data_IF_496578473687
#
_entry.id   IF_496578473687
#
_cell.length_a   1.000
_cell.length_b   1.000
_cell.length_c   1.000
_cell.angle_alpha   90.00
_cell.angle_beta   90.00
_cell.angle_gamma   90.00
#
_symmetry.space_group_name_H-M   'P 1'
#
loop_
_entity.id
_entity.type
_entity.pdbx_description
1 polymer ?
#
# COMPACT_ATOMS: atom_id res chain seq x y z
N UNK A 1 40.86 -1.48 50.79
CA UNK A 1 39.64 -0.43 50.89
C UNK A 1 38.73 -1.18 50.14
N UNK A 2 37.20 -1.17 50.17
CA UNK A 2 36.27 -1.33 49.13
C UNK A 2 35.84 -0.17 48.59
N UNK A 3 35.87 -0.03 47.29
CA UNK A 3 35.44 1.62 46.56
C UNK A 3 34.17 1.48 46.76
N UNK A 4 33.63 2.69 47.67
CA UNK A 4 32.13 2.80 47.80
C UNK A 4 31.34 3.26 46.85
N UNK A 5 30.97 3.06 46.11
CA UNK A 5 30.41 3.55 45.10
C UNK A 5 28.42 4.05 45.34
N UNK A 6 28.79 5.59 44.83
CA UNK A 6 27.66 6.47 44.42
C UNK A 6 26.43 5.76 44.04
N UNK A 7 25.34 5.33 44.85
CA UNK A 7 23.65 4.61 44.12
C UNK A 7 22.74 5.41 44.48
N UNK A 8 22.04 6.07 43.48
CA UNK A 8 20.90 7.01 43.50
C UNK A 8 19.76 6.72 42.71
N UNK A 9 18.33 6.52 42.79
CA UNK A 9 17.48 6.15 41.81
C UNK A 9 16.56 7.15 41.66
N UNK A 10 17.10 8.51 40.80
CA UNK A 10 16.41 9.87 40.88
C UNK A 10 14.93 9.31 39.84
N UNK A 11 14.79 8.89 38.86
CA UNK A 11 13.73 8.70 38.29
C UNK A 11 12.69 7.77 38.42
N UNK A 12 12.83 7.55 39.83
CA UNK A 12 11.60 6.47 40.98
C UNK A 12 12.01 4.90 40.59
N UNK A 13 11.00 4.07 41.13
CA UNK A 13 10.98 2.59 40.99
C UNK A 13 10.68 2.14 39.57
N UNK A 14 11.75 1.21 39.32
CA UNK A 14 11.72 0.04 37.89
C UNK A 14 11.09 -1.05 38.44
N UNK A 15 9.72 -0.97 37.39
CA UNK A 15 9.32 -2.69 37.26
C UNK A 15 10.05 -3.11 35.91
N UNK A 16 10.52 -4.57 36.20
CA UNK A 16 10.62 -5.51 35.05
C UNK A 16 9.65 -6.03 34.15
N UNK A 17 9.46 -5.40 33.02
CA UNK A 17 8.30 -6.04 32.01
C UNK A 17 8.56 -7.59 31.38
N UNK A 18 7.54 -8.61 31.29
CA UNK A 18 8.19 -9.45 30.79
C UNK A 18 7.80 -9.95 29.10
N UNK A 19 7.79 -9.00 28.36
CA UNK A 19 6.85 -9.01 27.34
C UNK A 19 7.45 -10.55 26.32
N UNK A 20 6.60 -11.42 25.88
CA UNK A 20 6.88 -12.66 25.36
C UNK A 20 6.47 -12.17 23.78
N UNK A 21 7.44 -12.55 23.17
CA UNK A 21 7.08 -11.83 21.44
C UNK A 21 6.47 -12.45 20.88
N UNK A 22 6.40 -14.21 21.09
CA UNK A 22 5.53 -14.88 20.68
C UNK A 22 4.06 -14.72 20.41
N UNK A 23 4.27 -14.31 21.35
CA UNK A 23 2.36 -14.01 21.94
C UNK A 23 1.71 -13.18 21.45
N UNK A 24 2.68 -11.99 20.65
CA UNK A 24 1.68 -11.14 20.08
C UNK A 24 1.41 -11.54 18.44
N UNK A 25 1.86 -12.37 18.14
CA UNK A 25 1.80 -13.29 16.66
C UNK A 25 0.23 -14.29 16.46
N UNK A 26 -0.64 -13.86 15.91
CA UNK A 26 -1.82 -14.52 15.51
C UNK A 26 -1.57 -15.97 15.06
N UNK A 27 -1.49 -17.22 15.31
CA UNK A 27 -1.26 -18.12 14.87
C UNK A 27 -2.77 -18.79 14.07
N UNK A 28 -3.70 -18.18 14.25
CA UNK A 28 -4.94 -18.41 13.74
C UNK A 28 -5.47 -17.42 12.11
N UNK A 29 -4.67 -16.24 12.15
CA UNK A 29 -4.54 -15.89 11.10
C UNK A 29 -4.77 -16.63 9.57
N UNK A 30 -5.02 -16.40 8.53
CA UNK A 30 -5.42 -17.28 7.46
C UNK A 30 -5.23 -15.94 6.26
N UNK A 31 -4.47 -16.19 5.55
CA UNK A 31 -4.08 -15.19 4.65
C UNK A 31 -5.38 -15.28 3.59
N UNK A 32 -5.97 -13.84 3.32
CA UNK A 32 -7.68 -13.71 2.84
C UNK A 32 -7.47 -13.80 1.83
N UNK A 33 -8.38 -14.75 0.63
CA UNK A 33 -8.59 -15.20 -0.52
C UNK A 33 -9.85 -14.19 -1.54
N UNK A 34 -9.83 -12.72 -0.69
CA UNK A 34 -10.43 -11.75 -1.32
C UNK A 34 -9.60 -11.13 -2.54
N UNK A 35 -9.59 -10.46 -3.89
CA UNK A 35 -8.81 -9.62 -4.07
C UNK A 35 -8.02 -8.62 -3.43
N UNK A 36 -6.83 -8.02 -3.61
CA UNK A 36 -5.85 -7.53 -2.78
C UNK A 36 -6.25 -5.36 -2.58
N UNK A 37 -7.51 -5.49 -3.88
CA UNK A 37 -8.26 -3.87 -4.06
C UNK A 37 -9.35 -4.10 -2.97
N UNK A 38 -9.93 -5.51 -2.58
CA UNK A 38 -10.94 -5.15 -1.26
C UNK A 38 -10.35 -5.26 -0.08
N UNK A 39 -8.91 -6.12 -0.30
CA UNK A 39 -8.02 -6.17 1.02
C UNK A 39 -7.98 -4.42 1.46
N UNK A 40 -7.68 -4.21 0.48
CA UNK A 40 -7.10 -2.71 0.19
C UNK A 40 -8.55 -1.50 1.01
N UNK A 41 -9.59 -2.03 0.51
CA UNK A 41 -10.91 -1.13 1.10
C UNK A 41 -10.83 -1.32 2.19
N UNK A 42 -11.35 -2.29 2.73
CA UNK A 42 -11.39 -2.85 3.97
C UNK A 42 -10.45 -2.32 5.27
N UNK A 43 -9.18 -2.15 4.88
CA UNK A 43 -8.08 -1.52 5.20
C UNK A 43 -8.38 -0.09 6.04
N UNK A 44 -8.46 -0.05 4.49
CA UNK A 44 -8.65 1.84 4.57
C UNK A 44 -9.95 2.18 5.28
N UNK A 45 -11.40 1.77 5.08
CA UNK A 45 -12.09 1.66 5.28
C UNK A 45 -11.96 1.60 7.42
N UNK A 46 -11.48 1.01 7.77
CA UNK A 46 -10.78 0.59 9.07
C UNK A 46 -10.46 2.02 9.84
N UNK A 47 -9.27 2.24 8.92
CA UNK A 47 -8.71 3.85 9.42
C UNK A 47 -9.71 4.69 9.26
N UNK A 48 -10.33 5.08 8.56
CA UNK A 48 -11.18 6.18 8.26
C UNK A 48 -11.94 6.17 9.59
N UNK A 49 -12.72 4.69 9.95
CA UNK A 49 -13.93 4.56 10.84
C UNK A 49 -13.20 5.27 12.09
N UNK A 50 -12.00 5.34 12.46
CA UNK A 50 -11.09 5.81 13.26
C UNK A 50 -11.06 7.88 13.58
N UNK A 51 -11.71 8.13 12.28
CA UNK A 51 -11.88 9.48 12.45
C UNK A 51 -13.43 9.98 12.77
N UNK A 52 -14.03 8.87 13.27
CA UNK A 52 -15.30 9.04 14.11
C UNK A 52 -14.98 8.81 15.67
N UNK A 53 -13.64 9.17 16.01
CA UNK A 53 -13.54 8.22 17.67
C UNK A 53 -14.04 9.25 18.63
N UNK A 54 -14.51 9.34 19.98
CA UNK A 54 -14.59 10.15 20.97
C UNK A 54 -13.92 10.56 21.95
N UNK A 55 -13.66 11.44 22.59
CA UNK A 55 -12.79 11.28 24.06
C UNK A 55 -14.53 11.51 25.02
N UNK A 56 -13.94 10.67 26.13
CA UNK A 56 -14.80 11.19 27.24
C UNK A 56 -14.42 12.48 28.04
N UNK A 57 -14.72 13.35 28.01
CA UNK A 57 -14.06 14.21 29.18
C UNK A 57 -14.60 14.61 30.73
N UNK A 58 -13.58 13.85 31.68
CA UNK A 58 -14.28 13.15 32.72
C UNK A 58 -15.19 13.99 33.43
N UNK A 59 -14.62 15.50 33.34
CA UNK A 59 -14.91 16.48 34.35
C UNK A 59 -16.43 16.69 34.10
N UNK A 60 -17.39 16.67 32.82
CA UNK A 60 -18.36 16.64 32.59
C UNK A 60 -19.33 15.45 32.28
N UNK A 61 -18.29 14.40 32.26
CA UNK A 61 -19.05 13.39 31.89
C UNK A 61 -19.57 13.10 29.88
N UNK A 62 -19.00 14.43 29.28
CA UNK A 62 -19.72 14.47 27.56
C UNK A 62 -18.81 13.96 27.15
N UNK A 63 -19.14 13.15 25.83
CA UNK A 63 -17.98 12.50 24.63
C UNK A 63 -17.61 13.79 23.94
N UNK A 64 -17.23 14.44 23.52
CA UNK A 64 -16.26 15.09 22.32
C UNK A 64 -15.62 14.33 21.06
N UNK A 65 -15.56 14.99 19.89
CA UNK A 65 -15.10 14.12 18.92
C UNK A 65 -14.02 14.59 18.78
N UNK A 66 -12.96 13.55 18.71
CA UNK A 66 -11.62 13.48 18.63
C UNK A 66 -11.27 14.69 17.19
N UNK A 67 -11.99 14.48 16.39
CA UNK A 67 -11.49 15.56 14.94
C UNK A 67 -12.33 16.86 15.59
N UNK A 68 -12.57 17.11 16.61
CA UNK A 68 -13.00 18.28 16.42
C UNK A 68 -12.40 19.56 16.78
N UNK A 69 -11.63 19.36 17.50
CA UNK A 69 -10.46 20.24 18.55
C UNK A 69 -8.75 19.46 17.80
N UNK A 70 -8.47 21.11 17.91
CA UNK A 70 -6.65 20.59 18.48
C UNK A 70 -6.00 20.25 19.26
N UNK A 71 -6.34 19.23 19.80
CA UNK A 71 -5.98 18.56 21.01
C UNK A 71 -4.50 17.64 21.02
N UNK A 72 -3.99 17.37 21.75
CA UNK A 72 -2.66 16.32 21.42
C UNK A 72 -3.23 15.05 21.01
N UNK A 73 -4.04 14.49 21.35
CA UNK A 73 -4.82 13.20 20.73
C UNK A 73 -4.91 12.95 19.90
N UNK A 74 -5.97 14.24 19.42
CA UNK A 74 -6.03 14.02 17.26
C UNK A 74 -4.48 14.36 16.61
N UNK A 75 -3.53 15.13 17.46
CA UNK A 75 -2.23 15.15 16.66
C UNK A 75 -1.70 13.45 16.70
N UNK A 76 -1.87 12.89 17.81
CA UNK A 76 -1.18 12.00 17.72
C UNK A 76 -2.07 10.83 17.38
N UNK A 77 -3.23 10.71 17.16
CA UNK A 77 -3.91 10.10 16.09
C UNK A 77 -3.94 9.96 15.09
N UNK A 78 -4.45 11.42 14.24
CA UNK A 78 -3.89 11.46 12.91
C UNK A 78 -2.21 11.36 12.57
N UNK A 79 -1.57 11.58 12.96
CA UNK A 79 -0.25 11.01 12.91
C UNK A 79 -0.42 9.39 12.71
N UNK A 80 -0.84 8.40 13.41
CA UNK A 80 -1.21 7.18 13.68
C UNK A 80 -2.38 6.79 12.20
N UNK A 81 -3.03 7.42 11.72
CA UNK A 81 -3.97 7.59 10.74
C UNK A 81 -3.04 7.94 9.18
N UNK A 82 -2.40 8.39 9.11
CA UNK A 82 -1.62 8.52 8.19
C UNK A 82 -0.59 7.59 7.54
N UNK A 83 -0.17 7.13 8.56
CA UNK A 83 1.04 6.03 8.64
C UNK A 83 -0.10 4.84 8.14
N UNK A 84 -0.93 4.67 8.73
CA UNK A 84 -2.25 3.87 8.65
C UNK A 84 -2.08 3.80 7.17
N UNK A 85 -2.73 4.82 6.14
CA UNK A 85 -3.30 4.59 5.20
C UNK A 85 -1.95 4.45 4.11
N UNK A 86 -0.67 4.96 4.60
CA UNK A 86 0.54 4.69 4.16
C UNK A 86 0.76 2.98 3.76
N UNK A 87 0.88 2.11 5.36
CA UNK A 87 0.88 1.07 5.69
C UNK A 87 -0.06 0.64 4.77
N UNK A 88 -1.47 0.62 4.34
CA UNK A 88 -2.47 0.48 3.12
C UNK A 88 -2.17 -0.01 1.79
N UNK A 89 -1.62 1.25 1.38
CA UNK A 89 -0.93 0.95 0.07
C UNK A 89 -0.14 0.22 -0.12
N UNK A 90 0.82 0.21 0.74
CA UNK A 90 1.92 -0.74 0.54
C UNK A 90 1.91 -2.51 0.11
N UNK A 91 0.62 -2.56 1.40
CA UNK A 91 0.24 -4.01 1.61
C UNK A 91 -0.44 -4.41 0.38
N UNK A 92 -1.28 -3.28 -0.27
CA UNK A 92 -1.79 -3.46 -1.71
C UNK A 92 -0.93 -4.15 -2.57
N UNK A 93 0.03 -3.25 -2.42
CA UNK A 93 1.10 -3.31 -3.83
C UNK A 93 2.27 -4.84 -3.69
N UNK A 94 2.06 -5.05 -2.11
CA UNK A 94 2.85 -6.24 -2.33
C UNK A 94 1.98 -7.29 -2.28
N UNK A 95 0.33 -7.69 -1.87
CA UNK A 95 0.11 -8.44 -2.39
C UNK A 95 -0.40 -8.52 -3.28
N UNK A 96 -0.92 -7.34 -4.68
CA UNK A 96 -1.04 -7.64 -5.75
C UNK A 96 0.27 -8.25 -7.03
N UNK A 97 1.58 -7.87 -6.39
CA UNK A 97 2.72 -8.36 -6.66
C UNK A 97 2.67 -9.55 -6.97
N UNK A 98 3.09 -9.84 -5.47
CA UNK A 98 2.98 -11.69 -5.29
C UNK A 98 1.55 -12.46 -5.77
N UNK A 99 0.50 -12.07 -5.65
CA UNK A 99 -0.37 -12.67 -6.82
C UNK A 99 0.31 -12.76 -8.08
N UNK A 100 0.49 -11.68 -8.77
CA UNK A 100 1.04 -11.76 -10.09
C UNK A 100 2.23 -12.11 -10.69
N UNK A 101 3.41 -12.48 -9.33
CA UNK A 101 4.68 -13.53 -9.35
C UNK A 101 3.80 -15.61 -9.65
N UNK A 102 2.69 -15.48 -8.82
CA UNK A 102 2.19 -16.56 -9.36
C UNK A 102 0.94 -16.88 -9.96
N UNK A 103 0.35 -16.18 -10.96
CA UNK A 103 0.11 -16.50 -12.78
C UNK A 103 0.35 -16.04 -13.53
N UNK A 104 1.53 -14.97 -13.56
CA UNK A 104 1.84 -14.62 -14.92
C UNK A 104 2.97 -15.12 -15.07
N UNK A 105 3.16 -15.98 -16.09
CA UNK A 105 4.74 -16.25 -16.53
C UNK A 105 5.89 -15.38 -16.25
N UNK A 106 6.09 -14.20 -17.37
CA UNK A 106 7.04 -13.13 -17.55
C UNK A 106 7.54 -12.36 -16.71
N UNK A 107 6.18 -12.40 -15.55
CA UNK A 107 7.07 -11.49 -14.43
C UNK A 107 8.10 -12.43 -13.70
N UNK A 108 7.28 -13.97 -13.55
CA UNK A 108 7.58 -15.13 -12.92
C UNK A 108 9.68 -15.34 -13.25
N UNK A 109 9.36 -15.02 -14.16
CA UNK A 109 10.71 -15.04 -15.54
C UNK A 109 11.58 -14.18 -14.92
N UNK A 110 10.95 -12.61 -14.61
CA UNK A 110 11.84 -11.76 -14.47
C UNK A 110 12.31 -11.87 -13.02
N UNK A 111 11.80 -12.08 -12.09
CA UNK A 111 11.64 -12.38 -10.44
C UNK A 111 13.39 -13.69 -10.34
N UNK A 112 13.42 -14.56 -11.56
CA UNK A 112 13.91 -15.44 -10.66
C UNK A 112 15.49 -15.49 -10.48
N UNK A 113 15.97 -14.07 -11.09
CA UNK A 113 17.21 -13.50 -10.10
C UNK A 113 17.41 -12.96 -8.63
N UNK A 114 16.12 -12.53 -8.75
CA UNK A 114 16.02 -11.95 -6.96
C UNK A 114 16.34 -13.37 -6.27
N UNK A 115 16.88 -12.70 -4.84
CA UNK A 115 17.27 -13.66 -4.08
C UNK A 115 16.39 -13.30 -2.82
N UNK A 116 15.96 -15.28 -2.34
CA UNK A 116 15.51 -15.09 -0.98
C UNK A 116 15.96 -15.34 -0.07
N UNK A 117 16.24 -14.78 1.23
CA UNK A 117 16.78 -15.84 2.21
C UNK A 117 16.17 -17.23 2.66
N UNK A 118 17.52 -17.99 3.14
CA UNK A 118 16.93 -19.47 2.99
C UNK A 118 16.30 -19.84 4.22
N UNK A 119 15.92 -19.24 5.67
CA UNK A 119 14.85 -19.05 6.44
C UNK A 119 13.45 -18.85 5.69
N UNK A 120 13.48 -18.19 4.47
CA UNK A 120 12.18 -18.10 3.70
C UNK A 120 11.76 -19.17 2.54
N UNK A 121 13.06 -19.58 2.06
CA UNK A 121 12.97 -20.27 1.23
C UNK A 121 12.20 -21.94 2.14
N UNK A 122 12.67 -22.45 3.54
CA UNK A 122 12.50 -23.37 3.91
C UNK A 122 10.87 -23.25 4.85
N UNK A 123 10.68 -22.05 4.95
CA UNK A 123 9.31 -22.21 5.60
C UNK A 123 8.07 -21.46 5.52
N UNK A 124 8.10 -20.58 4.32
CA UNK A 124 7.37 -20.20 3.69
C UNK A 124 6.35 -21.26 2.55
N UNK A 125 5.15 -21.32 2.59
CA UNK A 125 3.61 -21.76 1.98
C UNK A 125 4.34 -21.72 0.29
N UNK A 126 4.45 -21.91 -0.98
CA UNK A 126 4.89 -21.79 -1.89
C UNK A 126 3.62 -20.09 -2.08
N UNK A 127 2.59 -20.11 -1.98
CA UNK A 127 1.87 -18.93 -2.35
C UNK A 127 2.29 -17.73 -1.33
N UNK A 128 3.27 -17.72 -0.65
CA UNK A 128 3.72 -16.62 0.08
C UNK A 128 4.54 -16.87 0.10
N UNK A 129 5.40 -17.82 -0.47
CA UNK A 129 6.93 -17.14 -1.04
C UNK A 129 7.63 -15.86 -2.15
N UNK A 130 6.63 -15.58 -2.71
CA UNK A 130 6.97 -14.32 -3.67
C UNK A 130 6.90 -13.15 -2.54
N UNK A 131 6.27 -13.34 -1.41
CA UNK A 131 5.96 -11.85 -0.49
C UNK A 131 7.78 -11.75 0.15
N UNK A 132 8.76 -12.77 0.22
CA UNK A 132 10.01 -12.59 0.40
C UNK A 132 10.98 -12.36 -0.71
N UNK A 133 10.17 -12.22 -2.20
CA UNK A 133 11.20 -11.30 -3.10
C UNK A 133 11.14 -10.23 -2.81
N UNK A 134 10.42 -9.48 -2.10
CA UNK A 134 9.48 -8.06 -1.83
C UNK A 134 10.30 -7.21 -0.23
N UNK A 135 10.66 -8.31 0.56
CA UNK A 135 10.88 -7.77 2.10
C UNK A 135 11.99 -7.09 1.99
N UNK A 136 12.90 -6.32 1.43
CA UNK A 136 13.70 -5.10 1.38
C UNK A 136 13.49 -4.23 0.33
N UNK A 137 12.20 -4.19 0.10
CA UNK A 137 11.31 -3.40 -0.90
C UNK A 137 10.37 -2.58 0.09
N UNK A 138 10.26 -1.01 -0.44
CA UNK A 138 9.38 -0.33 0.22
C UNK A 138 8.64 0.42 -0.62
N UNK A 139 7.49 0.90 0.43
CA UNK A 139 6.57 1.20 -0.64
C UNK A 139 5.95 2.56 -0.22
N UNK A 140 6.58 3.16 0.37
CA UNK A 140 6.31 4.54 1.11
C UNK A 140 6.44 5.96 -0.14
N UNK A 141 6.85 5.44 -1.24
CA UNK A 141 6.81 6.25 -2.36
C UNK A 141 6.85 5.93 -3.84
N UNK A 142 6.19 7.11 -4.85
CA UNK A 142 6.28 6.82 -6.00
C UNK A 142 7.31 6.50 -6.87
N UNK A 143 8.41 6.96 -6.36
CA UNK A 143 9.90 6.27 -7.24
C UNK A 143 9.88 4.41 -6.66
N UNK A 144 9.35 4.19 -5.51
CA UNK A 144 10.22 2.86 -5.05
C UNK A 144 8.85 2.01 -5.62
N UNK A 145 7.72 2.36 -5.79
CA UNK A 145 6.18 1.44 -5.92
C UNK A 145 7.01 1.16 -7.85
N UNK A 146 7.44 2.20 -8.63
CA UNK A 146 7.95 2.22 -10.11
C UNK A 146 9.00 1.03 -9.94
N UNK A 147 9.94 1.49 -9.54
CA UNK A 147 11.13 0.44 -9.60
C UNK A 147 10.74 -0.74 -9.39
N UNK A 148 9.61 -1.15 -8.12
CA UNK A 148 9.66 -2.20 -7.61
C UNK A 148 8.66 -3.11 -8.82
N UNK A 149 7.96 -2.42 -9.31
CA UNK A 149 7.20 -3.32 -10.49
C UNK A 149 7.93 -3.62 -11.27
N UNK A 150 8.88 -2.37 -12.32
CA UNK A 150 9.19 -2.94 -13.13
C UNK A 150 10.66 -4.05 -12.59
N UNK A 151 10.99 -4.38 -11.52
CA UNK A 151 11.89 -5.11 -11.20
C UNK A 151 11.68 -6.47 -11.24
N UNK A 152 9.86 -6.74 -10.67
CA UNK A 152 9.69 -7.91 -10.11
C UNK A 152 9.25 -8.19 -11.35
N UNK A 153 8.72 -7.27 -12.23
CA UNK A 153 7.22 -7.64 -13.02
C UNK A 153 7.45 -7.41 -14.52
N UNK A 154 8.38 -6.54 -14.87
CA UNK A 154 8.86 -5.50 -16.18
C UNK A 154 8.08 -4.43 -16.64
N UNK A 155 7.05 -4.55 -15.92
CA UNK A 155 5.95 -3.41 -16.77
C UNK A 155 6.53 -1.94 -16.08
N UNK A 156 6.63 -1.07 -16.84
CA UNK A 156 7.57 -0.13 -16.76
C UNK A 156 6.36 1.07 -16.72
N UNK A 157 5.88 1.81 -15.49
CA UNK A 157 5.24 2.84 -15.31
C UNK A 157 5.89 4.59 -15.52
N UNK A 158 6.93 4.17 -15.87
CA UNK A 158 7.85 5.53 -16.15
C UNK A 158 7.03 6.55 -17.14
N UNK A 159 6.51 6.03 -18.17
CA UNK A 159 5.68 6.77 -19.63
C UNK A 159 4.07 7.42 -19.03
N UNK A 160 4.78 8.75 -18.17
CA UNK A 160 3.68 9.06 -17.12
C UNK A 160 3.21 10.17 -18.09
N UNK A 161 3.44 10.45 -19.62
CA UNK A 161 2.66 11.26 -20.38
C UNK A 161 1.44 10.15 -20.72
N UNK A 162 1.42 9.39 -20.88
CA UNK A 162 0.27 8.16 -21.16
C UNK A 162 -0.74 8.27 -20.58
N UNK A 163 -0.39 8.44 -18.84
CA UNK A 163 -1.86 8.26 -17.97
C UNK A 163 -1.47 9.42 -16.81
N UNK A 164 -1.96 10.81 -17.04
CA UNK A 164 -1.29 11.90 -16.50
C UNK A 164 -2.43 11.71 -15.33
N UNK A 165 -3.05 11.03 -14.88
CA UNK A 165 -4.29 10.92 -13.52
C UNK A 165 -3.70 9.67 -12.37
N UNK A 166 -2.23 8.57 -13.21
CA UNK A 166 -2.13 7.87 -12.05
C UNK A 166 -0.55 8.69 -12.42
N UNK A 167 -0.39 9.78 -13.01
CA UNK A 167 1.25 10.96 -12.96
C UNK A 167 0.55 11.69 -11.44
N UNK A 168 -0.55 12.06 -11.49
CA UNK A 168 -1.21 13.02 -10.86
C UNK A 168 -0.78 11.96 -9.19
N UNK A 169 -1.68 10.89 -9.51
CA UNK A 169 -1.76 10.19 -8.26
C UNK A 169 -0.59 9.64 -7.62
N UNK A 170 0.30 9.55 -8.36
CA UNK A 170 1.79 9.31 -7.84
C UNK A 170 2.44 10.73 -7.02
N UNK A 171 2.38 11.78 -7.30
CA UNK A 171 2.45 13.14 -6.91
C UNK A 171 2.16 13.45 -5.71
N UNK A 172 0.12 13.14 -5.63
CA UNK A 172 -0.35 13.63 -4.49
C UNK A 172 0.15 12.73 -3.36
N UNK A 173 0.33 10.81 -3.69
CA UNK A 173 1.58 9.72 -2.61
C UNK A 173 2.49 10.07 -2.12
N UNK A 174 3.44 11.06 -3.18
CA UNK A 174 4.85 11.53 -2.89
C UNK A 174 4.84 12.38 -1.56
N UNK A 175 3.77 13.42 -2.00
CA UNK A 175 3.55 14.35 -0.48
C UNK A 175 3.12 14.16 0.26
N UNK A 176 2.11 12.80 0.77
CA UNK A 176 1.79 12.00 1.81
C UNK A 176 3.02 11.33 2.30
N UNK A 177 3.93 10.61 1.24
CA UNK A 177 5.00 9.98 2.28
C UNK A 177 6.10 10.89 2.41
N UNK A 178 6.44 12.30 1.94
CA UNK A 178 6.86 13.68 2.94
C UNK A 178 6.33 13.35 4.05
N UNK A 179 5.20 14.14 4.64
CA UNK A 179 4.25 14.11 6.02
C UNK A 179 4.38 13.22 6.54
N UNK A 180 4.64 11.50 6.05
CA UNK A 180 5.02 10.30 6.71
C UNK A 180 6.32 10.77 7.65
N UNK A 181 6.87 11.09 6.57
CA UNK A 181 8.35 11.06 7.92
C UNK A 181 8.29 12.21 8.54
N UNK A 182 7.78 13.03 8.32
CA UNK A 182 7.26 14.53 9.49
C UNK A 182 6.68 13.64 10.54
N UNK A 183 5.54 12.85 10.31
CA UNK A 183 4.45 12.08 11.47
C UNK A 183 5.59 11.38 12.55
N UNK A 184 6.60 10.00 11.45
CA UNK A 184 7.41 9.54 12.53
C UNK A 184 8.73 9.89 13.04
N UNK A 185 9.02 10.76 12.01
CA UNK A 185 10.90 11.39 12.85
C UNK A 185 10.45 12.47 13.12
N UNK A 186 10.97 12.71 14.41
CA UNK A 186 11.15 13.95 15.43
C UNK A 186 9.60 14.35 15.77
N UNK A 187 8.63 13.60 16.23
CA UNK A 187 7.90 14.15 16.54
C UNK A 187 6.27 14.69 16.10
N UNK A 188 6.62 14.92 14.74
CA UNK A 188 5.78 15.57 13.91
C UNK A 188 6.36 17.15 13.50
N UNK A 189 7.49 17.13 13.95
CA UNK A 189 8.30 18.56 13.85
C UNK A 189 9.09 18.42 11.74
N UNK A 190 8.71 19.30 11.67
CA UNK A 190 9.47 19.70 10.21
C UNK A 190 10.32 19.93 10.08
N UNK A 191 11.07 19.11 9.45
CA UNK A 191 12.74 19.13 8.89
C UNK A 191 13.18 19.22 7.91
N UNK A 192 14.23 20.31 7.65
CA UNK A 192 15.17 20.62 6.64
C UNK A 192 15.07 19.57 5.41
N UNK A 193 15.54 18.05 5.81
CA UNK A 193 14.95 17.31 4.50
C UNK A 193 13.56 16.78 3.70
N UNK A 194 12.44 17.59 4.52
CA UNK A 194 11.70 17.55 4.15
C UNK A 194 11.58 19.09 3.76
N UNK A 195 11.65 20.02 3.57
CA UNK A 195 11.67 21.62 3.07
C UNK A 195 12.50 21.22 1.76
N UNK A 196 13.39 20.77 1.64
CA UNK A 196 14.47 20.23 0.85
C UNK A 196 13.59 19.56 -0.43
N UNK A 197 12.77 18.46 0.00
CA UNK A 197 11.80 17.95 -0.93
C UNK A 197 10.85 18.80 -1.17
N UNK A 198 10.20 18.99 -0.44
CA UNK A 198 9.15 20.51 -0.76
C UNK A 198 9.49 21.77 -1.81
N UNK A 199 10.52 22.11 -1.34
CA UNK A 199 11.15 23.25 -2.02
C UNK A 199 11.24 24.05 -0.37
N UNK A 200 12.84 24.59 -0.27
CA UNK A 200 12.85 24.96 0.54
C UNK A 200 12.87 26.31 0.75
N UNK A 201 13.18 26.91 -0.54
CA UNK A 201 12.55 28.68 -0.50
C UNK A 201 11.00 28.88 0.51
N UNK A 202 10.00 27.82 -0.04
CA UNK A 202 8.77 28.76 0.39
C UNK A 202 8.52 27.91 1.75
N UNK A 203 9.26 27.00 2.11
CA UNK A 203 9.16 26.08 3.21
C UNK A 203 10.04 26.15 4.65
N UNK A 204 10.74 27.63 4.17
CA UNK A 204 11.97 27.40 5.44
C UNK A 204 11.63 27.92 6.49
N UNK A 205 10.83 28.64 6.38
CA UNK A 205 9.77 28.94 7.86
C UNK A 205 9.12 28.32 8.75
N UNK A 206 9.17 27.25 8.04
CA UNK A 206 7.79 26.03 9.08
C UNK A 206 9.20 25.09 9.96
N UNK A 207 10.31 25.22 9.27
CA UNK A 207 11.27 24.24 10.08
C UNK A 207 11.66 24.23 11.31
N UNK A 208 11.75 23.05 11.96
CA UNK A 208 11.18 22.96 13.19
C UNK A 208 10.03 23.37 13.87
N UNK A 209 8.97 23.67 13.05
CA UNK A 209 7.28 23.46 13.64
C UNK A 209 6.84 22.72 13.51
N UNK A 210 5.78 21.94 14.35
CA UNK A 210 5.01 20.93 14.42
C UNK A 210 3.90 21.13 13.43
N UNK A 211 3.47 19.93 12.67
CA UNK A 211 2.90 19.71 11.47
C UNK A 211 1.45 19.84 12.23
N UNK A 212 0.45 20.51 11.84
CA UNK A 212 -1.04 20.93 11.47
C UNK A 212 -1.70 20.10 11.19
N UNK A 213 -2.01 18.85 11.49
CA UNK A 213 -3.27 18.10 10.74
C UNK A 213 -4.44 18.55 11.02
N UNK A 214 -5.15 18.93 10.14
CA UNK A 214 -6.58 19.37 10.42
C UNK A 214 -7.53 17.70 9.71
N UNK A 215 -8.59 17.67 10.35
CA UNK A 215 -9.34 16.59 9.80
C UNK A 215 -9.16 16.79 8.55
N UNK A 216 -9.78 17.90 7.61
CA UNK A 216 -9.63 17.87 6.09
C UNK A 216 -8.56 17.23 5.21
N UNK A 217 -7.40 17.81 6.08
CA UNK A 217 -5.93 16.79 5.68
C UNK A 217 -6.46 15.80 5.76
N UNK A 218 -6.55 15.13 6.74
CA UNK A 218 -6.12 13.47 6.79
C UNK A 218 -7.06 13.04 5.94
N UNK A 219 -8.84 13.95 5.56
CA UNK A 219 -9.05 12.89 4.68
C UNK A 219 -8.66 13.04 3.28
N UNK A 220 -8.18 14.22 2.83
CA UNK A 220 -7.33 14.16 1.76
C UNK A 220 -6.19 13.47 1.83
N UNK A 221 -5.35 12.75 2.58
CA UNK A 221 -4.52 11.95 2.36
C UNK A 221 -5.36 10.67 2.28
N UNK A 222 -6.34 9.90 2.80
CA UNK A 222 -6.94 9.24 2.59
C UNK A 222 -7.24 9.01 1.55
N UNK A 223 -7.82 9.84 0.14
CA UNK A 223 -8.31 9.58 -0.63
C UNK A 223 -7.39 10.09 -1.54
N UNK A 224 -6.14 10.60 -1.53
CA UNK A 224 -4.98 10.93 -2.11
C UNK A 224 -4.55 9.02 -2.51
N UNK A 225 -4.31 8.45 -1.44
CA UNK A 225 -3.84 6.97 -0.90
C UNK A 225 -5.04 6.18 -1.90
N UNK A 226 -6.38 6.47 -1.98
CA UNK A 226 -7.07 5.42 -2.48
C UNK A 226 -7.34 5.98 -4.01
N UNK A 227 -7.19 7.16 -4.64
CA UNK A 227 -6.87 7.50 -5.77
C UNK A 227 -5.54 6.59 -6.77
N UNK A 228 -4.70 6.45 -5.67
CA UNK A 228 -3.47 5.96 -6.41
C UNK A 228 -3.21 4.17 -6.35
N UNK A 229 -3.95 3.97 -5.49
CA UNK A 229 -4.19 2.53 -5.32
C UNK A 229 -5.10 1.97 -7.14
N UNK A 230 -6.46 2.96 -7.20
CA UNK A 230 -7.11 2.50 -8.08
C UNK A 230 -6.49 2.53 -9.42
N UNK A 231 -5.67 3.94 -9.42
CA UNK A 231 -5.07 4.02 -11.14
C UNK A 231 -4.17 3.32 -10.79
N UNK A 232 -3.31 2.38 -9.93
CA UNK A 232 -2.31 1.78 -10.66
C UNK A 232 -2.92 0.58 -10.76
N UNK A 233 -3.96 0.20 -9.92
CA UNK A 233 -4.66 -0.98 -10.34
C UNK A 233 -5.24 -1.11 -11.67
N UNK A 234 -5.54 -0.53 -12.18
CA UNK A 234 -6.42 -0.33 -13.48
C UNK A 234 -5.30 0.13 -14.50
N UNK A 235 -4.33 0.65 -14.41
CA UNK A 235 -3.57 0.58 -14.87
C UNK A 235 -2.22 -1.02 -15.55
N UNK A 236 -2.60 -0.85 -14.53
CA UNK A 236 -1.55 -2.72 -14.26
C UNK A 236 -2.05 -3.81 -14.78
N UNK A 237 -3.92 -3.71 -14.63
CA UNK A 237 -4.67 -4.67 -15.54
C UNK A 237 -4.64 -4.51 -16.61
N UNK A 238 -4.60 -3.42 -16.92
CA UNK A 238 -4.64 -3.06 -18.76
C UNK A 238 -3.21 -3.89 -19.32
N UNK A 239 -2.06 -3.64 -18.78
CA UNK A 239 -0.76 -3.87 -19.23
C UNK A 239 -0.66 -5.24 -18.81
N UNK A 240 -1.59 -5.96 -17.47
CA UNK A 240 -1.31 -7.14 -17.89
C UNK A 240 -1.88 -8.21 -19.08
N UNK A 241 -3.28 -7.45 -19.24
CA UNK A 241 -4.14 -8.43 -20.17
C UNK A 241 -3.83 -8.18 -20.88
N UNK A 242 -3.32 -6.86 -21.82
CA UNK A 242 -2.51 -6.73 -22.97
C UNK A 242 -1.45 -7.70 -23.15
N UNK A 243 -0.56 -7.86 -22.45
CA UNK A 243 0.91 -8.77 -22.53
C UNK A 243 0.13 -10.03 -22.14
N UNK A 244 -0.99 -10.47 -21.83
CA UNK A 244 -1.22 -11.58 -22.10
C UNK A 244 -1.28 -12.40 -23.33
N UNK A 245 -2.02 -11.45 -24.49
CA UNK A 245 -1.90 -11.86 -25.92
C UNK A 245 -1.30 -12.34 -26.58
N UNK A 246 0.09 -12.20 -26.26
CA UNK A 246 1.43 -12.82 -26.87
C UNK A 246 1.68 -14.36 -26.16
N UNK A 247 1.30 -14.20 -24.83
CA UNK A 247 1.31 -15.45 -23.85
C UNK A 247 0.06 -16.44 -24.18
N UNK A 248 -1.18 -16.19 -24.65
CA UNK A 248 -1.84 -17.62 -24.92
C UNK A 248 -2.80 -17.07 -25.82
N UNK A 249 -3.66 -18.80 -26.58
CA UNK A 249 -4.24 -18.53 -27.56
C UNK A 249 -5.74 -17.99 -27.15
N UNK A 250 -5.94 -17.06 -27.67
CA UNK A 250 -7.14 -16.34 -27.37
C UNK A 250 -8.26 -16.18 -28.44
N UNK A 251 -9.39 -17.18 -28.16
CA UNK A 251 -10.38 -17.24 -28.86
C UNK A 251 -11.34 -16.59 -29.35
N UNK A 252 -11.43 -15.08 -28.57
CA UNK A 252 -12.87 -14.05 -28.66
C UNK A 252 -13.70 -14.90 -28.23
N UNK A 253 -13.75 -15.74 -27.27
CA UNK A 253 -15.03 -16.36 -26.97
C UNK A 253 -14.68 -16.59 -25.24
N UNK A 254 -15.49 -15.59 -24.47
CA UNK A 254 -15.27 -15.77 -22.92
C UNK A 254 -15.32 -17.46 -22.41
N UNK A 255 -16.10 -18.33 -23.23
CA UNK A 255 -16.31 -19.64 -22.81
C UNK A 255 -14.77 -20.17 -22.72
N UNK A 256 -14.09 -20.25 -23.80
CA UNK A 256 -13.30 -20.77 -24.33
C UNK A 256 -11.95 -20.19 -23.38
N UNK A 257 -11.71 -18.34 -23.33
CA UNK A 257 -10.80 -18.18 -22.92
C UNK A 257 -11.06 -17.45 -21.25
N UNK A 258 -12.17 -17.99 -20.53
CA UNK A 258 -11.93 -17.90 -19.39
C UNK A 258 -11.14 -17.94 -18.36
N UNK A 259 -10.60 -19.35 -18.56
CA UNK A 259 -9.15 -19.86 -18.42
C UNK A 259 -7.88 -19.13 -18.05
N UNK A 260 -7.85 -17.90 -18.92
CA UNK A 260 -6.92 -16.76 -18.80
C UNK A 260 -7.36 -15.92 -18.96
N UNK A 261 -8.53 -15.23 -18.77
CA UNK A 261 -9.41 -14.23 -18.43
C UNK A 261 -9.56 -14.01 -17.15
N UNK A 262 -10.02 -14.92 -16.39
CA UNK A 262 -10.10 -15.10 -15.05
C UNK A 262 -8.72 -15.17 -14.11
N UNK A 263 -7.90 -15.57 -14.60
CA UNK A 263 -6.63 -15.10 -13.59
C UNK A 263 -6.17 -13.63 -13.14
N UNK A 264 -6.29 -13.19 -14.15
CA UNK A 264 -5.95 -11.27 -14.11
C UNK A 264 -7.00 -10.68 -13.57
N UNK A 265 -8.39 -10.79 -14.60
CA UNK A 265 -9.78 -10.38 -13.66
C UNK A 265 -10.20 -10.93 -12.10
N UNK A 266 -9.49 -11.94 -11.83
CA UNK A 266 -10.19 -12.55 -10.45
C UNK A 266 -8.55 -11.52 -9.29
N UNK A 267 -7.80 -11.25 -9.71
CA UNK A 267 -6.77 -10.40 -9.40
C UNK A 267 -7.13 -9.10 -9.21
N UNK A 268 -7.59 -8.29 -9.93
CA UNK A 268 -7.75 -7.00 -9.89
C UNK A 268 -9.01 -6.96 -9.53
N UNK A 269 -10.08 -6.91 -10.07
CA UNK A 269 -11.28 -6.72 -10.01
C UNK A 269 -12.41 -6.59 -8.46
N UNK A 270 -12.30 -5.61 -8.22
CA UNK A 270 -13.20 -5.97 -6.86
C UNK A 270 -14.26 -7.21 -6.47
N UNK A 271 -14.69 -8.09 -5.45
CA UNK A 271 -15.34 -8.61 -5.58
C UNK A 271 -16.87 -8.54 -5.81
N UNK A 272 -17.24 -7.19 -5.79
CA UNK A 272 -18.70 -6.59 -6.11
C UNK A 272 -18.67 -6.11 -7.73
N UNK A 273 -17.72 -5.95 -8.24
CA UNK A 273 -17.51 -5.83 -9.99
C UNK A 273 -17.55 -6.55 -10.63
N UNK A 274 -17.83 -7.83 -10.25
CA UNK A 274 -17.97 -9.55 -11.04
C UNK A 274 -18.86 -9.05 -12.03
N UNK A 275 -19.86 -8.14 -11.75
CA UNK A 275 -20.80 -8.08 -13.05
C UNK A 275 -20.26 -7.65 -14.23
N UNK A 276 -19.27 -6.75 -14.03
CA UNK A 276 -17.95 -6.25 -15.26
C UNK A 276 -17.97 -7.23 -16.05
N UNK A 277 -17.76 -8.56 -15.75
CA UNK A 277 -16.80 -9.07 -16.40
C UNK A 277 -16.60 -9.75 -17.94
N UNK A 278 -17.91 -9.71 -17.94
CA UNK A 278 -18.29 -9.59 -19.36
C UNK A 278 -18.39 -8.58 -20.29
N UNK A 279 -18.51 -7.63 -19.72
CA UNK A 279 -18.12 -6.17 -20.41
C UNK A 279 -17.05 -5.78 -20.82
N UNK A 280 -15.83 -5.89 -19.63
CA UNK A 280 -14.72 -5.89 -19.37
C UNK A 280 -14.05 -6.94 -20.78
N UNK A 281 -14.26 -8.39 -20.75
CA UNK A 281 -13.75 -9.03 -22.15
C UNK A 281 -14.21 -8.95 -23.23
N UNK A 282 -15.14 -8.47 -23.54
CA UNK A 282 -15.72 -7.73 -24.67
C UNK A 282 -15.17 -6.54 -25.34
N UNK A 283 -14.63 -5.50 -24.21
CA UNK A 283 -13.69 -4.69 -24.72
C UNK A 283 -12.47 -4.92 -24.72
N UNK A 284 -11.79 -5.93 -24.22
CA UNK A 284 -10.64 -6.48 -24.06
C UNK A 284 -10.70 -6.86 -25.64
N UNK A 285 -11.43 -8.07 -25.88
CA UNK A 285 -11.70 -8.84 -27.43
C UNK A 285 -11.93 -7.66 -28.65
N UNK A 286 -12.57 -6.97 -28.64
CA UNK A 286 -12.88 -5.66 -29.87
C UNK A 286 -11.42 -4.75 -29.99
N UNK A 287 -11.05 -4.45 -28.79
CA UNK A 287 -9.61 -3.66 -29.07
C UNK A 287 -8.41 -5.04 -29.65
N UNK A 288 -8.40 -5.64 -29.32
CA UNK A 288 -7.52 -7.08 -29.84
C UNK A 288 -8.09 -7.26 -31.05
N UNK A 289 -9.45 -7.55 -31.19
CA UNK A 289 -9.69 -8.14 -32.76
C UNK A 289 -9.70 -9.62 -33.06
N UNK A 290 -9.80 -10.52 -31.49
CA UNK A 290 -9.25 -11.36 -31.55
C UNK A 290 -10.70 -12.68 -32.25
N UNK A 291 -11.58 -12.10 -32.64
CA UNK A 291 -12.48 -12.87 -33.15
C UNK A 291 -11.82 -13.13 -34.95
N UNK A 292 -10.94 -12.22 -35.08
CA UNK A 292 -10.41 -12.00 -36.66
C UNK A 292 -9.34 -12.99 -36.52
N UNK A 293 -7.90 -12.78 -35.82
CA UNK A 293 -6.86 -13.28 -35.53
C UNK A 293 -6.93 -15.06 -36.03
N UNK A 294 -8.09 -15.31 -35.53
CA UNK A 294 -8.24 -17.13 -35.41
C UNK A 294 -8.85 -17.44 -36.93
N UNK A 295 -9.35 -16.47 -38.34
CA UNK A 295 -9.40 -16.58 -39.42
C UNK A 295 -7.87 -16.31 -40.29
N UNK A 296 -6.77 -16.17 -40.44
CA UNK A 296 -5.87 -16.25 -40.81
C UNK A 296 -4.99 -17.05 -40.72
N UNK A 297 -4.81 -18.11 -39.76
CA UNK A 297 -3.81 -18.97 -39.33
C UNK A 297 -4.24 -20.61 -40.81
#
# INVERSE_FOLDING_TARGET
MANKEFKFTLSGTRSTTTIRSQSLFDLSYQEPTKPPIDIYESNILSYKRLLGCFILEPATGSYTSLASQGNEEWAKLSNLLILGFISSVESYVRCLLRRLLLIDNESKKRSYSKSVTYGAAVHHNKQLLPEALMEDCSFHSATNIKETIKSVTGVNLSNLKKNPELATAFSDFDFIGQLRHCVVHRSGLFGSNNALSLGLDEYHEYLEKPIKLEFTVVQEAAKACDTLVKELNDTLFKEFLNRSINMYDWKGDLRSDAKYFDKYFDVFSPSESKCLRLKCYHEFRDVHNLRYRNGQR
#
